data_IF_953723622812
#
_entry.id   IF_953723622812
#
_cell.length_a   1.000
_cell.length_b   1.000
_cell.length_c   1.000
_cell.angle_alpha   90.00
_cell.angle_beta   90.00
_cell.angle_gamma   90.00
#
_symmetry.space_group_name_H-M   'P 1'
#
loop_
_entity.id
_entity.type
_entity.pdbx_description
1 polymer ?
#
# COMPACT_ATOMS: atom_id res chain seq x y z
N UNK A 1 -48.89 -29.04 21.84
CA UNK A 1 -50.23 -28.52 21.85
C UNK A 1 -50.49 -27.14 22.98
N UNK A 2 -49.54 -26.40 22.34
CA UNK A 2 -49.90 -25.09 23.50
C UNK A 2 -50.07 -24.07 22.73
N UNK A 3 -50.99 -23.39 22.68
CA UNK A 3 -50.85 -22.29 22.12
C UNK A 3 -50.73 -20.81 23.03
N UNK A 4 -49.98 -20.05 22.68
CA UNK A 4 -49.86 -18.84 23.21
C UNK A 4 -50.89 -17.59 22.32
N UNK A 5 -51.52 -16.70 23.22
CA UNK A 5 -52.24 -15.87 22.74
C UNK A 5 -51.08 -13.96 22.23
N UNK A 6 -51.70 -13.30 21.53
CA UNK A 6 -51.17 -12.28 21.03
C UNK A 6 -52.02 -11.17 22.21
N UNK A 7 -51.23 -10.30 22.46
CA UNK A 7 -51.54 -9.16 23.15
C UNK A 7 -51.29 -7.80 22.08
N UNK A 8 -52.66 -7.22 21.34
CA UNK A 8 -52.72 -6.54 21.04
C UNK A 8 -52.38 -4.77 21.98
N UNK A 9 -51.87 -4.07 21.68
CA UNK A 9 -51.36 -2.87 22.51
C UNK A 9 -51.33 -1.23 21.57
N UNK A 10 -52.65 -0.22 22.00
CA UNK A 10 -53.13 0.55 20.97
C UNK A 10 -52.41 2.29 21.15
N UNK A 11 -52.77 2.61 19.98
CA UNK A 11 -51.83 4.11 20.62
C UNK A 11 -52.27 4.55 20.90
N UNK A 12 -51.90 6.05 21.89
CA UNK A 12 -52.40 6.82 21.86
C UNK A 12 -51.77 8.36 21.29
N UNK A 13 -52.23 9.31 20.39
CA UNK A 13 -51.85 10.25 19.96
C UNK A 13 -52.43 11.40 21.32
N UNK A 14 -51.06 12.12 21.61
CA UNK A 14 -51.47 13.59 21.88
C UNK A 14 -51.24 14.72 21.27
N UNK A 15 -52.20 15.41 20.78
CA UNK A 15 -51.33 16.63 20.17
C UNK A 15 -51.53 18.01 21.03
N UNK A 16 -50.47 18.78 21.30
CA UNK A 16 -50.41 20.04 21.46
C UNK A 16 -49.93 21.23 20.87
N UNK A 17 -50.85 21.51 21.01
CA UNK A 17 -50.77 23.05 19.90
C UNK A 17 -50.08 24.29 21.20
N UNK A 18 -48.96 24.78 20.71
CA UNK A 18 -48.83 25.97 21.57
C UNK A 18 -48.03 27.17 20.68
N UNK A 19 -48.84 28.04 20.44
CA UNK A 19 -48.76 29.58 20.99
C UNK A 19 -47.40 30.26 20.50
N UNK A 20 -47.80 31.38 19.53
CA UNK A 20 -46.58 32.43 18.90
C UNK A 20 -46.45 33.62 19.90
N UNK A 21 -44.83 33.77 20.44
CA UNK A 21 -44.45 35.13 20.45
C UNK A 21 -43.62 35.63 20.01
N UNK A 22 -43.96 36.53 19.58
CA UNK A 22 -42.75 37.46 18.45
C UNK A 22 -42.21 38.05 19.55
N UNK A 23 -40.69 38.02 19.55
CA UNK A 23 -39.96 38.94 20.52
C UNK A 23 -39.02 39.49 18.76
N UNK A 24 -39.46 40.50 18.56
CA UNK A 24 -38.65 41.82 17.56
C UNK A 24 -37.13 41.89 18.43
N UNK A 25 -36.14 41.73 18.04
CA UNK A 25 -34.98 41.91 18.51
C UNK A 25 -34.24 43.03 17.26
N UNK A 26 -33.76 44.09 17.47
CA UNK A 26 -33.48 44.76 16.27
C UNK A 26 -32.02 44.12 16.17
N UNK A 27 -31.79 43.50 14.70
CA UNK A 27 -30.16 43.60 13.73
C UNK A 27 -29.29 44.51 13.87
N UNK A 28 -28.36 44.20 14.40
CA UNK A 28 -27.34 45.17 14.83
C UNK A 28 -26.22 44.42 14.26
N UNK A 29 -25.51 44.61 12.83
CA UNK A 29 -24.42 43.92 12.00
C UNK A 29 -23.37 44.30 13.14
N UNK A 30 -22.93 42.79 13.69
CA UNK A 30 -21.50 42.58 13.63
C UNK A 30 -20.46 42.72 12.99
N UNK A 31 -19.34 43.63 13.09
CA UNK A 31 -18.22 43.79 11.68
C UNK A 31 -17.32 42.36 11.72
N UNK A 32 -18.01 41.88 10.10
CA UNK A 32 -16.50 41.01 10.00
C UNK A 32 -15.44 41.24 10.15
N UNK A 33 -15.16 40.96 10.61
CA UNK A 33 -13.25 40.72 10.13
C UNK A 33 -13.03 39.08 10.22
N UNK A 34 -12.91 38.92 8.50
CA UNK A 34 -12.19 37.79 7.83
C UNK A 34 -10.82 38.59 7.97
N UNK A 35 -9.70 38.19 8.63
CA UNK A 35 -8.68 37.84 8.60
C UNK A 35 -8.48 36.57 8.33
N UNK A 36 -8.97 35.86 7.63
CA UNK A 36 -7.83 34.20 7.09
C UNK A 36 -6.30 34.66 6.95
N UNK A 37 -5.80 33.97 8.21
CA UNK A 37 -4.29 34.05 7.49
C UNK A 37 -3.92 33.18 6.76
N UNK A 38 -3.28 33.41 5.68
CA UNK A 38 -2.87 32.56 4.37
C UNK A 38 -2.25 31.84 5.25
N UNK A 39 -2.22 30.16 4.67
CA UNK A 39 -2.19 29.10 4.99
C UNK A 39 -0.63 29.33 5.06
N UNK A 40 0.63 28.47 5.20
CA UNK A 40 1.46 28.69 4.99
C UNK A 40 1.99 27.81 3.68
N UNK A 41 2.27 28.50 2.35
CA UNK A 41 2.50 28.15 1.01
C UNK A 41 3.62 27.18 1.53
N UNK A 42 3.28 25.92 1.30
CA UNK A 42 3.81 24.61 1.10
C UNK A 42 5.34 24.89 0.40
N UNK A 43 6.31 25.20 0.42
CA UNK A 43 7.73 25.37 -0.24
C UNK A 43 7.80 24.61 -1.07
N UNK A 44 7.31 24.31 -2.38
CA UNK A 44 7.71 23.57 -3.40
C UNK A 44 9.10 23.77 -3.66
N UNK A 45 10.43 22.51 -2.75
CA UNK A 45 11.08 22.13 -2.87
C UNK A 45 11.89 21.94 -4.99
N UNK A 46 12.81 22.61 -5.12
CA UNK A 46 13.20 22.91 -6.49
C UNK A 46 12.70 21.87 -7.17
N UNK A 47 12.50 21.46 -7.73
CA UNK A 47 12.27 19.98 -8.93
C UNK A 47 13.13 19.55 -9.38
N UNK A 48 13.80 18.78 -9.14
CA UNK A 48 15.64 18.14 -10.00
C UNK A 48 14.72 18.01 -11.46
N UNK A 49 15.39 18.82 -12.65
CA UNK A 49 14.82 18.38 -13.53
C UNK A 49 15.33 16.88 -13.91
N UNK A 50 14.42 16.15 -14.40
CA UNK A 50 14.27 14.86 -14.96
C UNK A 50 15.38 14.86 -15.89
N UNK A 51 16.06 13.61 -16.51
CA UNK A 51 16.77 13.61 -17.56
C UNK A 51 17.12 12.26 -18.06
N UNK A 52 17.63 11.92 -19.19
CA UNK A 52 18.03 10.63 -19.68
C UNK A 52 17.04 9.92 -20.26
N UNK A 53 16.57 8.91 -20.19
CA UNK A 53 16.04 7.73 -21.11
C UNK A 53 14.58 7.75 -20.07
N UNK A 54 13.22 7.90 -20.68
CA UNK A 54 12.32 7.15 -19.66
C UNK A 54 12.49 5.52 -19.09
N UNK A 55 12.00 5.49 -17.93
CA UNK A 55 11.93 4.20 -17.30
C UNK A 55 10.66 4.21 -16.71
N UNK A 56 10.11 2.68 -16.53
CA UNK A 56 9.07 2.14 -16.62
C UNK A 56 9.22 1.03 -15.32
N UNK A 57 8.96 1.44 -13.92
CA UNK A 57 8.74 0.23 -13.18
C UNK A 57 7.43 -0.04 -12.67
N UNK A 58 7.43 -0.98 -12.57
CA UNK A 58 6.10 -2.28 -11.94
C UNK A 58 5.78 -2.36 -10.91
N UNK A 59 5.53 -1.88 -9.70
CA UNK A 59 5.30 -2.14 -8.91
C UNK A 59 4.24 -3.49 -8.28
N UNK A 60 4.38 -4.43 -8.22
CA UNK A 60 3.50 -5.47 -8.67
C UNK A 60 3.25 -5.95 -6.49
N UNK A 61 2.13 -6.13 -6.07
CA UNK A 61 2.14 -6.68 -4.77
C UNK A 61 0.80 -6.39 -3.92
N UNK A 62 0.70 -6.57 -3.07
CA UNK A 62 -0.68 -6.75 -2.66
C UNK A 62 -1.17 -4.86 -1.61
N UNK A 63 -1.82 -5.62 -0.78
CA UNK A 63 -2.02 -3.62 -0.14
C UNK A 63 -0.73 -2.87 0.35
N UNK A 64 0.03 -3.53 0.73
CA UNK A 64 1.12 -2.41 1.22
C UNK A 64 1.79 -1.41 -0.74
N UNK A 65 1.23 -2.28 -1.68
CA UNK A 65 1.60 -1.72 -2.98
C UNK A 65 0.34 -0.70 -3.44
N UNK A 66 -0.66 -1.20 -3.28
CA UNK A 66 -1.91 -0.40 -3.20
C UNK A 66 -2.01 0.95 -2.55
N UNK A 67 -1.56 0.72 -1.40
CA UNK A 67 -1.46 2.15 -0.75
C UNK A 67 -2.68 1.61 0.48
N UNK A 68 -3.47 0.75 0.70
CA UNK A 68 -4.27 0.73 1.85
C UNK A 68 -4.56 1.45 2.87
N UNK A 69 -5.76 2.17 3.14
CA UNK A 69 -5.87 2.95 4.11
C UNK A 69 -5.25 4.35 3.74
N UNK A 70 -4.39 4.56 3.12
CA UNK A 70 -4.30 5.47 2.53
C UNK A 70 -4.38 6.59 1.54
N UNK A 71 -4.15 8.14 1.82
CA UNK A 71 -4.50 9.28 0.72
C UNK A 71 -4.26 9.04 -1.18
N UNK A 72 -4.82 9.02 -1.87
CA UNK A 72 -4.31 9.09 -2.98
C UNK A 72 -2.77 9.91 -3.48
N UNK A 73 -1.58 9.72 -3.66
CA UNK A 73 -0.51 10.20 -4.30
C UNK A 73 0.54 9.57 -2.92
N UNK A 74 -0.30 8.56 -2.08
CA UNK A 74 0.92 8.44 -0.79
C UNK A 74 0.95 6.73 -0.75
N UNK A 75 0.85 5.99 -1.79
CA UNK A 75 1.25 4.82 -2.04
C UNK A 75 2.90 4.58 -1.63
N UNK A 76 3.07 3.37 -1.82
CA UNK A 76 4.36 2.99 -2.00
C UNK A 76 5.35 3.26 -2.86
N UNK A 77 4.49 2.59 -4.64
CA UNK A 77 4.77 3.07 -5.85
C UNK A 77 4.80 4.72 -6.28
N UNK A 78 4.14 5.72 -5.63
CA UNK A 78 3.90 6.83 -5.29
C UNK A 78 5.26 7.55 -4.95
N UNK A 79 5.55 7.01 -4.02
CA UNK A 79 6.65 7.66 -2.46
C UNK A 79 7.90 7.72 -3.31
N UNK A 80 8.40 6.17 -3.84
CA UNK A 80 9.16 5.40 -4.67
C UNK A 80 9.55 6.41 -6.33
N UNK A 81 8.74 6.85 -6.87
CA UNK A 81 8.09 7.55 -7.75
C UNK A 81 8.59 9.32 -7.74
N UNK A 82 8.42 9.29 -6.57
CA UNK A 82 8.59 11.13 -6.05
C UNK A 82 10.62 10.73 -6.06
N UNK A 83 10.78 9.92 -5.37
CA UNK A 83 12.42 10.07 -4.71
C UNK A 83 13.09 9.67 -6.04
N UNK A 84 12.85 9.02 -7.44
CA UNK A 84 13.75 8.67 -8.04
C UNK A 84 13.58 9.93 -8.58
N UNK A 85 12.51 10.34 -9.11
CA UNK A 85 12.40 11.86 -9.88
C UNK A 85 13.30 12.78 -9.21
N UNK A 86 13.11 13.44 -7.71
CA UNK A 86 13.90 13.84 -7.19
C UNK A 86 15.47 13.76 -7.20
N UNK A 87 15.47 12.54 -7.55
CA UNK A 87 17.77 11.77 -8.29
C UNK A 87 17.51 12.61 -9.71
N UNK A 88 16.78 12.81 -10.08
CA UNK A 88 16.21 12.92 -11.78
C UNK A 88 15.92 12.41 -12.78
N UNK A 89 16.34 10.73 -12.46
CA UNK A 89 15.74 9.85 -13.01
C UNK A 89 14.05 9.94 -13.84
N UNK A 90 14.35 9.79 -14.58
CA UNK A 90 12.68 10.33 -15.73
C UNK A 90 11.69 8.40 -15.31
N UNK A 91 11.64 8.67 -14.15
CA UNK A 91 10.91 7.50 -13.65
C UNK A 91 9.29 7.12 -13.45
N UNK A 92 8.47 6.50 -14.19
CA UNK A 92 7.07 6.26 -13.98
C UNK A 92 6.78 4.64 -13.28
N UNK A 93 6.32 4.82 -12.05
CA UNK A 93 6.22 4.02 -11.52
C UNK A 93 5.02 3.45 -11.31
N UNK A 94 4.27 2.25 -11.68
CA UNK A 94 2.70 1.90 -12.22
C UNK A 94 2.17 0.97 -11.12
N UNK A 95 1.49 1.02 -10.43
CA UNK A 95 0.61 0.42 -8.90
C UNK A 95 0.31 -0.74 -9.53
N UNK A 96 0.39 -1.83 -9.64
CA UNK A 96 0.01 -2.53 -9.61
C UNK A 96 -0.29 -3.39 -8.32
N UNK A 97 -0.81 -3.15 -7.12
CA UNK A 97 -0.78 -3.61 -5.98
C UNK A 97 -1.97 -3.79 -5.48
N UNK A 98 -2.95 -4.78 -4.74
CA UNK A 98 -4.01 -5.17 -5.25
C UNK A 98 -4.52 -5.54 -3.51
N UNK A 99 -5.13 -5.18 -2.85
CA UNK A 99 -5.59 -5.42 -1.40
C UNK A 99 -5.64 -6.82 -1.36
N UNK A 100 -4.97 -7.39 0.01
CA UNK A 100 -5.63 -9.05 0.04
C UNK A 100 -4.81 -9.77 -0.54
N UNK A 101 -4.36 -9.97 -1.65
CA UNK A 101 -3.66 -11.15 -2.84
C UNK A 101 -3.02 -11.58 -1.66
N UNK A 102 -2.73 -12.95 -2.09
CA UNK A 102 -1.98 -14.18 -1.56
C UNK A 102 -0.87 -13.93 -2.93
N UNK A 103 0.07 -14.86 -2.48
CA UNK A 103 1.15 -15.21 -3.40
C UNK A 103 0.28 -16.17 -4.86
N UNK A 104 -0.26 -16.77 -4.62
CA UNK A 104 -1.32 -17.26 -5.63
C UNK A 104 -2.38 -16.76 -6.25
N UNK A 105 -2.99 -15.74 -5.47
CA UNK A 105 -3.54 -14.30 -6.64
C UNK A 105 -2.41 -13.36 -7.62
N UNK A 106 -1.19 -13.50 -6.95
CA UNK A 106 -0.13 -12.73 -7.81
C UNK A 106 -0.07 -13.28 -9.22
N UNK A 107 0.37 -15.11 -8.91
CA UNK A 107 0.50 -15.42 -9.94
C UNK A 107 -0.30 -15.80 -11.08
N UNK A 108 -1.87 -15.67 -10.24
CA UNK A 108 -2.58 -15.94 -11.42
C UNK A 108 -3.13 -15.19 -12.51
N UNK A 109 -2.15 -13.37 -11.93
CA UNK A 109 -2.27 -12.20 -12.73
C UNK A 109 -1.35 -11.98 -13.34
N UNK A 110 -0.08 -11.86 -12.68
CA UNK A 110 1.35 -11.27 -13.39
C UNK A 110 1.62 -11.21 -14.66
N UNK A 111 1.17 -12.36 -15.43
CA UNK A 111 1.32 -12.76 -16.99
C UNK A 111 0.21 -11.68 -17.96
N UNK A 112 -0.74 -11.96 -17.21
CA UNK A 112 -2.13 -10.77 -17.45
C UNK A 112 -1.27 -9.19 -17.46
N UNK A 113 -1.22 -8.72 -15.92
CA UNK A 113 -0.87 -7.56 -15.71
C UNK A 113 0.43 -6.85 -16.91
N UNK A 114 1.54 -7.86 -17.14
CA UNK A 114 2.50 -7.35 -18.10
C UNK A 114 1.94 -7.44 -19.61
N UNK A 115 1.05 -8.56 -19.72
CA UNK A 115 0.51 -8.29 -21.36
C UNK A 115 -0.52 -7.00 -21.06
N UNK A 116 -1.17 -6.72 -20.51
CA UNK A 116 -1.76 -5.31 -20.70
C UNK A 116 -1.17 -3.97 -20.52
N UNK A 117 0.22 -3.52 -20.67
CA UNK A 117 1.26 -2.83 -20.40
C UNK A 117 1.64 -2.15 -21.99
N UNK A 118 1.27 -0.85 -21.52
CA UNK A 118 1.86 0.00 -23.33
C UNK A 118 3.20 -0.26 -23.57
N UNK A 119 3.88 -0.67 -22.75
CA UNK A 119 5.34 -0.38 -22.59
C UNK A 119 6.37 -2.01 -21.98
N UNK A 120 6.92 -2.67 -21.96
CA UNK A 120 7.43 -3.80 -21.04
C UNK A 120 8.23 -3.12 -20.29
N UNK A 121 7.72 -3.01 -18.84
CA UNK A 121 8.78 -2.67 -17.43
C UNK A 121 10.15 -3.02 -17.88
N UNK A 122 10.98 -1.73 -17.43
CA UNK A 122 12.44 -2.06 -17.01
C UNK A 122 12.84 -2.59 -16.14
N UNK A 123 11.88 -2.74 -14.97
CA UNK A 123 12.12 -3.36 -13.81
C UNK A 123 10.91 -3.92 -13.33
N UNK A 124 10.59 -4.83 -12.37
CA UNK A 124 9.47 -5.56 -11.48
C UNK A 124 10.06 -5.22 -10.10
N UNK A 125 9.21 -4.35 -9.23
CA UNK A 125 9.31 -4.87 -7.52
C UNK A 125 8.15 -5.67 -7.42
N UNK A 126 8.76 -6.90 -6.98
CA UNK A 126 7.85 -7.96 -6.64
C UNK A 126 7.51 -7.88 -4.97
N UNK A 127 6.46 -7.65 -4.59
CA UNK A 127 5.91 -7.61 -2.62
C UNK A 127 4.96 -8.56 -2.78
N UNK A 128 4.85 -9.85 -2.43
CA UNK A 128 3.81 -10.57 -1.96
C UNK A 128 4.33 -11.27 -0.83
N UNK A 129 3.62 -12.06 -0.31
CA UNK A 129 3.88 -12.75 0.98
C UNK A 129 2.87 -12.53 2.32
N UNK A 130 2.62 -11.05 2.54
CA UNK A 130 1.89 -10.77 3.77
C UNK A 130 0.82 -11.49 3.89
N UNK A 131 -0.20 -11.49 2.89
CA UNK A 131 -1.76 -12.16 2.85
C UNK A 131 -1.23 -14.03 3.21
N UNK A 132 -0.39 -14.81 2.55
CA UNK A 132 0.16 -15.85 3.22
C UNK A 132 0.64 -15.95 4.59
N UNK A 133 1.16 -15.28 5.08
CA UNK A 133 1.77 -15.55 6.32
C UNK A 133 0.95 -15.45 7.17
N UNK A 134 -0.43 -14.47 6.76
CA UNK A 134 -1.40 -13.54 7.65
C UNK A 134 -2.40 -14.64 7.93
N UNK A 135 -2.85 -15.66 6.46
CA UNK A 135 -3.42 -16.76 6.48
C UNK A 135 -2.69 -17.86 6.61
N UNK A 136 -1.20 -17.86 7.10
CA UNK A 136 -1.10 -19.28 7.26
C UNK A 136 -0.35 -20.34 6.52
N UNK A 137 -0.75 -19.43 4.69
CA UNK A 137 -0.22 -20.67 3.81
C UNK A 137 0.94 -21.28 4.10
N UNK A 138 0.58 -22.76 3.58
CA UNK A 138 2.12 -22.80 3.30
C UNK A 138 3.15 -22.58 3.30
N UNK A 139 4.35 -22.56 3.30
CA UNK A 139 5.79 -21.82 2.61
C UNK A 139 6.00 -22.20 1.63
N UNK A 140 6.08 -23.69 1.89
CA UNK A 140 6.50 -24.15 0.19
C UNK A 140 4.95 -23.70 -0.98
N UNK A 141 4.23 -23.51 -0.56
CA UNK A 141 2.80 -23.65 -1.71
C UNK A 141 3.65 -21.57 -2.21
N UNK A 142 4.28 -20.53 -1.16
CA UNK A 142 3.75 -19.18 -0.96
C UNK A 142 5.66 -19.35 -1.97
N UNK A 143 6.54 -20.59 -1.87
CA UNK A 143 7.79 -20.62 -2.32
C UNK A 143 7.66 -21.20 -4.07
N UNK A 144 6.55 -21.60 -4.16
CA UNK A 144 6.56 -22.40 -5.35
C UNK A 144 5.49 -20.99 -5.99
N UNK A 145 4.59 -20.14 -5.97
CA UNK A 145 4.17 -19.35 -6.43
C UNK A 145 4.65 -17.84 -6.81
N UNK A 146 5.66 -17.75 -5.47
CA UNK A 146 6.99 -16.83 -5.63
C UNK A 146 7.69 -17.22 -7.03
N UNK A 147 8.34 -18.33 -7.07
CA UNK A 147 9.18 -18.91 -8.07
C UNK A 147 8.73 -19.00 -9.60
N UNK A 148 7.33 -19.29 -9.51
CA UNK A 148 6.89 -19.19 -10.78
C UNK A 148 6.20 -17.70 -11.53
N UNK A 149 6.16 -17.19 -10.98
CA UNK A 149 6.16 -15.59 -11.01
C UNK A 149 8.02 -14.90 -11.53
N UNK A 150 8.29 -15.65 -10.94
CA UNK A 150 10.32 -15.36 -11.18
C UNK A 150 10.50 -15.61 -12.48
N UNK A 151 9.75 -17.00 -12.84
CA UNK A 151 10.49 -17.91 -13.98
C UNK A 151 9.84 -17.18 -15.28
N UNK A 152 8.19 -16.48 -15.22
CA UNK A 152 7.96 -15.87 -15.82
C UNK A 152 8.28 -14.19 -16.35
N UNK A 153 9.20 -13.33 -14.94
CA UNK A 153 10.07 -12.26 -15.20
C UNK A 153 10.75 -12.69 -16.28
N UNK A 154 11.84 -13.90 -15.62
CA UNK A 154 13.04 -14.18 -16.30
C UNK A 154 12.69 -14.64 -17.91
N UNK A 155 11.25 -15.05 -18.09
CA UNK A 155 11.30 -15.72 -19.60
C UNK A 155 11.06 -14.56 -20.23
N UNK A 156 10.75 -13.41 -19.63
CA UNK A 156 10.40 -11.97 -20.35
C UNK A 156 11.51 -11.06 -20.43
N UNK A 157 12.69 -11.73 -19.79
CA UNK A 157 14.13 -11.25 -19.61
C UNK A 157 13.94 -9.95 -18.79
N UNK A 158 12.99 -9.71 -17.95
CA UNK A 158 12.28 -8.41 -17.22
C UNK A 158 13.38 -8.66 -15.38
N UNK A 159 14.34 -7.42 -15.44
CA UNK A 159 14.72 -7.63 -14.05
C UNK A 159 14.02 -7.40 -12.50
N UNK A 160 14.08 -7.71 -11.67
CA UNK A 160 13.28 -8.10 -10.61
C UNK A 160 13.99 -7.29 -9.72
N UNK A 161 13.40 -6.75 -8.58
CA UNK A 161 13.59 -6.52 -7.21
C UNK A 161 12.65 -6.86 -6.08
N UNK A 162 13.27 -8.33 -5.67
CA UNK A 162 12.24 -9.10 -4.65
C UNK A 162 12.00 -8.16 -3.01
N UNK A 163 10.76 -7.83 -2.63
CA UNK A 163 10.65 -7.06 -1.27
C UNK A 163 9.90 -8.36 -0.43
N UNK A 164 10.84 -8.94 0.70
CA UNK A 164 10.38 -10.07 1.23
C UNK A 164 9.84 -9.51 2.46
N UNK A 165 9.22 -10.60 3.22
CA UNK A 165 8.33 -10.57 4.25
C UNK A 165 8.96 -11.26 5.02
N UNK A 166 8.43 -11.36 6.64
CA UNK A 166 9.09 -11.79 7.66
C UNK A 166 7.95 -12.40 8.57
N UNK A 167 8.16 -13.99 8.78
CA UNK A 167 7.04 -14.45 9.58
C UNK A 167 7.02 -14.22 10.96
N UNK A 168 5.90 -13.27 11.83
CA UNK A 168 5.90 -13.31 13.07
C UNK A 168 6.22 -14.49 14.35
N UNK A 169 7.30 -14.62 15.02
CA UNK A 169 7.46 -15.67 15.82
C UNK A 169 6.53 -16.07 16.45
N UNK A 170 5.23 -15.71 16.72
CA UNK A 170 4.11 -16.72 17.33
C UNK A 170 4.05 -18.03 16.63
N UNK A 171 4.23 -18.04 15.02
CA UNK A 171 3.85 -18.91 13.97
C UNK A 171 5.09 -20.15 14.30
N UNK A 172 5.88 -20.29 15.28
CA UNK A 172 6.54 -20.97 15.67
C UNK A 172 7.95 -21.26 14.81
N UNK A 173 8.79 -21.63 14.85
CA UNK A 173 10.58 -21.46 14.26
C UNK A 173 10.72 -22.34 13.03
N UNK A 174 9.77 -23.39 12.71
CA UNK A 174 9.59 -24.12 11.84
C UNK A 174 9.11 -23.90 10.65
N UNK A 175 7.90 -22.97 10.84
CA UNK A 175 7.18 -22.06 10.21
C UNK A 175 7.91 -20.93 9.78
N UNK A 176 8.56 -20.48 10.67
CA UNK A 176 9.62 -18.82 10.56
C UNK A 176 10.82 -19.46 9.62
N UNK A 177 11.06 -20.33 10.18
CA UNK A 177 12.72 -20.71 9.44
C UNK A 177 12.18 -20.98 7.93
N UNK A 178 11.36 -21.67 7.31
CA UNK A 178 10.67 -21.95 5.88
C UNK A 178 10.23 -21.06 5.39
N UNK A 179 9.68 -20.13 6.13
CA UNK A 179 8.72 -18.96 5.76
C UNK A 179 10.05 -17.94 5.15
N UNK A 180 10.72 -17.42 5.98
CA UNK A 180 11.87 -16.60 5.98
C UNK A 180 12.78 -16.39 5.02
N UNK A 181 13.16 -18.00 4.72
CA UNK A 181 14.19 -18.40 3.75
C UNK A 181 13.64 -18.13 2.21
N UNK A 182 12.20 -17.97 1.97
CA UNK A 182 11.92 -17.57 0.48
C UNK A 182 12.60 -16.83 -0.25
N UNK A 183 12.88 -15.36 0.29
CA UNK A 183 13.24 -14.22 -0.21
C UNK A 183 14.33 -14.71 -0.69
N UNK A 184 15.42 -14.63 0.32
CA UNK A 184 17.50 -14.65 0.22
C UNK A 184 17.36 -15.88 -1.02
N UNK A 185 16.26 -16.84 -0.64
CA UNK A 185 16.86 -18.34 -1.52
C UNK A 185 16.44 -17.70 -3.55
N UNK A 186 15.18 -17.44 -3.25
CA UNK A 186 14.75 -17.02 -4.78
C UNK A 186 15.45 -15.34 -5.13
N UNK A 187 15.75 -15.01 -4.46
CA UNK A 187 16.76 -13.96 -5.28
C UNK A 187 18.05 -14.41 -5.76
N UNK A 188 18.82 -15.53 -4.54
CA UNK A 188 19.61 -16.16 -5.39
C UNK A 188 19.81 -17.27 -6.70
N UNK A 189 18.71 -17.47 -6.61
CA UNK A 189 18.24 -18.39 -7.95
C UNK A 189 18.20 -17.63 -9.07
N UNK A 190 17.27 -16.22 -8.75
CA UNK A 190 17.29 -15.82 -9.77
C UNK A 190 17.90 -14.40 -10.63
N UNK A 191 19.26 -14.35 -9.50
CA UNK A 191 19.83 -13.41 -9.59
C UNK A 191 18.95 -11.87 -9.26
N UNK A 192 17.97 -11.88 -8.48
CA UNK A 192 16.95 -10.55 -8.38
C UNK A 192 17.54 -9.85 -7.17
N UNK A 193 17.65 -8.70 -7.20
CA UNK A 193 17.85 -7.52 -6.16
C UNK A 193 16.87 -8.11 -4.95
N UNK A 194 17.12 -7.60 -3.92
CA UNK A 194 16.36 -8.44 -2.69
C UNK A 194 16.21 -6.69 -1.99
N UNK A 195 15.07 -6.38 -1.61
CA UNK A 195 14.83 -5.93 0.00
C UNK A 195 14.41 -7.14 1.03
N UNK A 196 15.28 -7.33 2.18
CA UNK A 196 14.95 -8.79 2.39
C UNK A 196 13.67 -8.51 3.68
N UNK A 197 13.55 -7.63 4.11
CA UNK A 197 12.04 -7.44 5.18
C UNK A 197 11.81 -5.81 4.41
N UNK A 198 10.58 -5.85 3.73
CA UNK A 198 10.13 -4.39 3.30
C UNK A 198 9.34 -3.36 4.44
N UNK A 199 8.81 -3.71 5.44
CA UNK A 199 8.51 -3.60 6.81
C UNK A 199 9.84 -3.09 8.07
N UNK A 200 10.75 -3.48 7.60
CA UNK A 200 11.95 -2.99 8.44
C UNK A 200 12.00 -1.81 8.49
N UNK A 201 12.40 -1.73 9.64
CA UNK A 201 12.15 0.00 10.62
C UNK A 201 11.05 0.59 10.61
N UNK A 202 9.79 -0.25 10.10
CA UNK A 202 8.61 0.42 10.71
C UNK A 202 7.56 -0.40 11.03
N UNK A 203 7.60 -2.06 10.83
CA UNK A 203 6.42 -2.68 12.08
C UNK A 203 6.99 -2.33 13.53
N UNK A 204 6.03 -2.37 13.91
CA UNK A 204 6.26 -2.10 15.77
C UNK A 204 6.01 -0.93 16.27
N UNK A 205 6.21 0.24 15.22
CA UNK A 205 6.63 1.42 15.93
C UNK A 205 4.87 2.24 15.62
N UNK A 206 4.50 2.30 16.06
CA UNK A 206 2.74 3.18 16.22
C UNK A 206 2.96 4.00 15.64
N UNK A 207 3.84 4.55 16.00
CA UNK A 207 3.82 6.11 15.06
C UNK A 207 3.69 6.11 13.53
N UNK A 208 4.51 5.40 12.77
CA UNK A 208 4.38 4.86 11.34
C UNK A 208 3.87 3.96 11.00
N UNK A 209 2.93 3.13 11.75
CA UNK A 209 1.30 2.08 11.42
C UNK A 209 0.15 2.50 11.77
N UNK A 210 -0.78 2.31 10.84
CA UNK A 210 -2.03 2.67 10.70
C UNK A 210 -2.64 2.23 11.91
N UNK A 211 -3.82 1.75 12.46
CA UNK A 211 -4.58 1.82 13.77
C UNK A 211 -4.42 0.02 13.54
N UNK A 212 -4.72 -0.70 12.37
CA UNK A 212 -4.41 -1.81 12.29
C UNK A 212 -3.30 -2.72 13.24
N UNK A 213 -1.89 -1.96 13.20
CA UNK A 213 -0.92 -2.16 13.27
C UNK A 213 -0.48 -3.29 12.02
N UNK A 214 -0.91 -3.81 11.25
CA UNK A 214 -0.39 -4.33 10.01
C UNK A 214 -0.19 -3.14 8.58
N UNK A 215 -0.42 -2.19 8.32
CA UNK A 215 -0.49 -1.10 7.28
C UNK A 215 0.66 -0.23 7.75
N UNK A 216 1.97 0.33 6.99
CA UNK A 216 1.87 1.19 7.50
C UNK A 216 1.42 2.52 6.86
N UNK A 217 1.77 4.01 7.70
CA UNK A 217 1.06 5.48 7.55
C UNK A 217 1.72 6.05 6.27
N UNK A 218 1.38 6.98 5.68
CA UNK A 218 2.18 7.79 5.17
C UNK A 218 3.37 8.10 5.13
N UNK A 219 3.89 8.43 6.87
CA UNK A 219 5.24 8.20 7.36
C UNK A 219 5.60 7.06 7.33
N UNK A 220 5.53 6.28 7.33
CA UNK A 220 5.79 4.67 7.56
C UNK A 220 6.49 4.22 6.27
N UNK A 221 5.27 4.73 4.90
CA UNK A 221 5.67 4.74 3.34
C UNK A 221 6.93 5.38 3.51
N UNK A 222 6.66 6.60 4.01
CA UNK A 222 7.81 7.57 3.44
C UNK A 222 9.40 6.85 3.76
N UNK A 223 9.32 5.81 5.02
CA UNK A 223 10.51 5.16 5.88
C UNK A 223 11.03 4.53 4.91
N UNK A 224 10.00 3.44 3.88
CA UNK A 224 10.41 2.51 3.33
C UNK A 224 10.74 2.98 1.85
N UNK A 225 10.17 3.98 1.47
CA UNK A 225 10.99 4.52 -0.02
C UNK A 225 12.33 4.96 0.09
N UNK A 226 12.37 5.75 1.80
CA UNK A 226 13.97 6.25 1.37
C UNK A 226 14.80 5.25 1.52
N UNK A 227 14.40 3.97 1.75
CA UNK A 227 15.32 2.52 1.83
C UNK A 227 15.78 2.15 0.39
N UNK A 228 14.35 2.12 0.02
CA UNK A 228 13.80 1.10 -1.52
C UNK A 228 14.37 1.97 -2.49
N UNK A 229 14.19 3.29 -2.28
CA UNK A 229 13.93 3.82 -3.83
C UNK A 229 15.49 3.77 -4.24
N UNK A 230 16.84 4.00 -3.42
CA UNK A 230 17.92 4.06 -4.05
C UNK A 230 18.60 2.05 -4.53
N UNK A 231 17.82 0.97 -4.18
CA UNK A 231 17.93 -0.15 -4.98
C UNK A 231 17.35 0.46 -6.25
N UNK A 232 15.97 0.68 -6.22
CA UNK A 232 15.48 0.60 -7.52
C UNK A 232 16.56 1.69 -8.79
N UNK A 233 17.14 2.47 -8.11
CA UNK A 233 17.44 3.53 -8.82
C UNK A 233 18.80 2.66 -9.50
N UNK A 234 19.54 2.18 -8.44
CA UNK A 234 20.52 1.14 -8.84
C UNK A 234 20.31 0.30 -9.97
N UNK A 235 19.39 -0.20 -9.78
CA UNK A 235 18.82 -1.48 -10.99
C UNK A 235 18.32 -0.76 -12.48
N UNK A 236 18.19 0.71 -12.11
CA UNK A 236 17.81 1.36 -13.00
C UNK A 236 19.40 1.45 -14.18
N UNK A 237 19.98 1.53 -13.60
CA UNK A 237 21.39 2.50 -13.84
C UNK A 237 22.56 1.50 -14.59
N UNK A 238 22.00 0.06 -14.11
CA UNK A 238 22.66 -1.20 -15.06
C UNK A 238 22.08 -1.86 -16.15
#
# INVERSE_FOLDING_TARGET
>A
MMKMPYVAGAALLQAAALLSACNSRSDEPLPATNTATPAPAIATSPSVPVSGPKRVVLAFGDSLYAGYGLQRGQSLPDAIQARLRGQGIDATVVNAGVSGDTSADGRRRLAYTLDRMKTKPDLVMLGLGGNDVLRQVDPAETRANMAAMLDELDRRGIPVILTGMMAPPNLGPDFGNRFNAIWPDLARQHKAALDPFILQGVLGQRQLMLGDGVHPNATGVSHIADRVAPLVAKQLAD
#
